data_IF_691820416046
#
_entry.id   IF_691820416046
#
_cell.length_a   1.000
_cell.length_b   1.000
_cell.length_c   1.000
_cell.angle_alpha   90.00
_cell.angle_beta   90.00
_cell.angle_gamma   90.00
#
_symmetry.space_group_name_H-M   'P 1'
#
loop_
_entity.id
_entity.type
_entity.pdbx_description
1 polymer ?
#
# COMPACT_ATOMS: atom_id res chain seq x y z
N UNK A 1 12.24 13.32 4.25
CA UNK A 1 11.78 14.58 4.12
C UNK A 1 10.33 14.40 5.02
N UNK A 2 9.95 15.58 5.58
CA UNK A 2 8.74 15.61 6.65
C UNK A 2 8.34 16.66 6.56
N UNK A 3 6.77 17.54 5.88
CA UNK A 3 6.31 18.75 6.40
C UNK A 3 6.18 19.31 7.43
N UNK A 4 7.02 18.42 8.84
CA UNK A 4 6.54 19.05 9.93
C UNK A 4 7.91 19.17 10.74
N UNK A 5 8.52 20.39 11.51
CA UNK A 5 9.57 20.89 12.27
C UNK A 5 9.77 19.88 13.09
N UNK A 6 8.73 19.26 14.07
CA UNK A 6 9.10 18.30 15.03
C UNK A 6 10.01 16.99 14.62
N UNK A 7 8.85 15.95 13.84
CA UNK A 7 9.26 15.21 13.22
C UNK A 7 10.75 15.23 12.68
N UNK A 8 11.06 15.94 12.17
CA UNK A 8 12.25 16.84 11.75
C UNK A 8 13.08 16.93 12.77
N UNK A 9 12.89 17.42 13.64
CA UNK A 9 13.62 17.96 14.69
C UNK A 9 13.98 16.42 15.45
N UNK A 10 13.23 15.29 15.75
CA UNK A 10 13.33 14.28 16.51
C UNK A 10 14.11 13.25 15.39
N UNK A 11 14.50 13.61 13.85
CA UNK A 11 14.94 12.99 13.16
C UNK A 11 16.52 13.57 13.01
N UNK A 12 17.04 14.58 13.52
CA UNK A 12 18.20 15.58 13.14
C UNK A 12 18.99 15.19 14.21
N UNK A 13 18.23 14.39 15.45
CA UNK A 13 18.56 14.57 17.01
C UNK A 13 18.82 12.42 16.39
N UNK A 14 18.43 12.13 16.19
CA UNK A 14 18.87 10.70 16.11
C UNK A 14 19.77 10.59 15.26
N UNK A 15 20.14 10.96 13.73
CA UNK A 15 21.04 11.20 13.02
C UNK A 15 22.57 11.61 14.25
N UNK A 16 22.37 12.42 14.75
CA UNK A 16 23.46 12.90 15.50
C UNK A 16 23.81 11.99 16.20
N UNK A 17 22.90 11.19 17.46
CA UNK A 17 23.21 10.33 18.39
C UNK A 17 23.52 8.96 17.76
N UNK A 18 23.24 8.90 16.30
CA UNK A 18 24.09 7.32 15.59
C UNK A 18 25.01 8.08 14.61
N UNK A 19 25.37 9.50 14.77
CA UNK A 19 26.94 9.58 13.97
C UNK A 19 26.60 9.84 12.57
N UNK A 20 25.39 9.97 11.96
CA UNK A 20 24.82 9.74 10.79
C UNK A 20 25.02 11.11 10.13
N UNK A 21 25.20 12.08 10.34
CA UNK A 21 25.11 13.40 9.57
C UNK A 21 26.01 13.65 8.70
N UNK A 22 27.01 12.80 7.88
CA UNK A 22 27.47 12.59 7.10
C UNK A 22 26.70 11.97 5.72
N UNK A 23 25.76 11.23 6.23
CA UNK A 23 24.65 10.00 5.27
C UNK A 23 23.20 10.83 5.12
N UNK A 24 23.01 11.09 6.03
CA UNK A 24 21.84 11.48 5.58
C UNK A 24 21.49 12.84 5.84
N UNK A 25 20.81 13.43 5.19
CA UNK A 25 20.02 14.74 5.37
C UNK A 25 18.84 15.07 5.28
N UNK A 26 17.92 16.40 6.10
CA UNK A 26 16.49 16.11 6.46
C UNK A 26 16.49 17.60 5.59
N UNK A 27 15.12 17.57 5.26
CA UNK A 27 14.35 18.23 4.47
C UNK A 27 13.29 19.03 5.20
N UNK A 28 12.54 20.11 4.79
CA UNK A 28 11.37 20.50 5.31
C UNK A 28 10.72 20.08 4.18
N UNK A 29 9.95 19.36 3.76
CA UNK A 29 9.47 19.55 2.40
C UNK A 29 7.49 18.85 2.50
N UNK A 30 6.58 19.13 1.54
CA UNK A 30 5.49 18.53 1.67
C UNK A 30 5.66 17.14 0.73
N UNK A 31 5.89 15.91 1.08
CA UNK A 31 6.46 14.94 0.36
C UNK A 31 7.30 15.01 -0.57
N UNK A 32 7.17 14.95 -2.18
CA UNK A 32 8.87 15.71 -2.97
C UNK A 32 9.31 16.98 -3.40
N UNK A 33 8.40 17.61 -2.83
CA UNK A 33 8.67 19.25 -3.70
C UNK A 33 9.82 19.85 -3.56
N UNK A 34 10.44 19.45 -2.69
CA UNK A 34 12.15 19.84 -2.09
C UNK A 34 13.12 18.83 -2.93
N UNK A 35 12.81 17.84 -3.77
CA UNK A 35 13.06 16.73 -4.79
C UNK A 35 13.48 17.38 -5.62
N UNK A 36 14.87 17.39 -6.54
CA UNK A 36 14.74 17.73 -8.08
C UNK A 36 14.75 15.97 -8.74
N UNK A 37 14.50 15.95 -10.25
CA UNK A 37 14.64 15.11 -11.08
C UNK A 37 15.99 14.29 -10.74
N UNK A 38 16.24 13.25 -10.84
CA UNK A 38 17.55 12.43 -10.97
C UNK A 38 18.43 12.55 -9.61
N UNK A 39 17.64 13.48 -8.34
CA UNK A 39 18.61 13.76 -7.33
C UNK A 39 18.46 12.25 -6.05
N UNK A 40 17.64 11.11 -6.54
CA UNK A 40 17.39 10.48 -5.92
C UNK A 40 17.27 8.87 -6.84
N UNK A 41 17.94 8.16 -6.49
CA UNK A 41 17.71 6.32 -7.48
C UNK A 41 16.58 6.06 -6.73
N UNK A 42 16.68 6.07 -5.48
CA UNK A 42 15.51 5.57 -4.73
C UNK A 42 14.45 6.18 -3.99
N UNK A 43 13.33 5.95 -4.01
CA UNK A 43 11.90 6.47 -3.21
C UNK A 43 11.39 5.92 -2.22
N UNK A 44 11.45 5.88 -1.27
CA UNK A 44 10.77 5.43 0.35
C UNK A 44 9.51 6.70 0.20
N UNK A 45 8.08 5.90 0.79
CA UNK A 45 7.02 6.20 1.25
C UNK A 45 6.43 5.05 1.88
N UNK A 46 6.25 5.46 3.44
CA UNK A 46 6.16 4.48 4.52
C UNK A 46 5.10 5.41 5.52
N UNK A 47 4.13 4.99 5.86
CA UNK A 47 3.44 5.32 7.44
C UNK A 47 2.39 6.32 6.94
N UNK A 48 1.61 6.55 5.74
CA UNK A 48 0.78 7.29 5.42
C UNK A 48 -0.32 6.62 4.19
N UNK A 49 -1.55 7.10 4.20
CA UNK A 49 -3.01 6.71 3.62
C UNK A 49 -2.52 7.00 2.00
N UNK A 50 -3.17 5.92 1.82
CA UNK A 50 -2.99 5.74 0.28
C UNK A 50 -3.60 7.46 -0.47
N UNK A 51 -4.47 7.72 0.11
CA UNK A 51 -4.89 8.96 -0.67
C UNK A 51 -3.52 9.91 -0.92
N UNK A 52 -3.10 10.31 0.25
CA UNK A 52 -2.14 11.17 0.38
C UNK A 52 -0.79 10.51 -0.35
N UNK A 53 -0.54 9.60 -0.55
CA UNK A 53 0.80 8.78 -1.34
C UNK A 53 0.69 8.60 -2.29
N UNK A 54 -1.05 8.72 -3.06
CA UNK A 54 -0.99 9.09 -4.50
C UNK A 54 -0.66 10.40 -4.92
N UNK A 55 -0.81 11.10 -4.12
CA UNK A 55 -1.15 12.60 -4.30
C UNK A 55 0.04 13.45 -4.47
N UNK A 56 1.01 12.64 -3.72
CA UNK A 56 2.58 12.92 -3.47
C UNK A 56 3.49 12.33 -4.53
N UNK A 57 2.78 10.99 -4.75
CA UNK A 57 3.44 9.96 -6.66
C UNK A 57 3.14 10.78 -7.58
N UNK A 58 1.75 11.84 -7.49
CA UNK A 58 1.53 12.53 -8.33
C UNK A 58 2.19 13.92 -9.03
N UNK A 59 2.46 14.57 -7.71
CA UNK A 59 3.02 15.78 -7.60
C UNK A 59 4.48 15.73 -8.01
N UNK A 60 5.49 14.78 -7.52
CA UNK A 60 6.60 14.16 -7.11
C UNK A 60 6.93 13.20 -8.83
N UNK A 61 6.11 13.53 -9.46
CA UNK A 61 5.40 12.77 -10.64
C UNK A 61 7.30 12.84 -11.60
N UNK A 62 7.64 13.89 -11.50
CA UNK A 62 9.61 13.91 -12.68
C UNK A 62 10.11 13.31 -11.57
N UNK A 63 10.28 13.46 -10.16
CA UNK A 63 11.26 12.59 -10.14
C UNK A 63 11.03 11.16 -9.51
N UNK A 64 10.04 10.77 -9.64
CA UNK A 64 9.12 9.62 -9.82
C UNK A 64 10.10 8.94 -11.27
N UNK A 65 9.90 9.32 -12.32
CA UNK A 65 10.12 9.06 -13.80
C UNK A 65 11.66 8.91 -14.03
N UNK A 66 12.79 9.43 -12.64
CA UNK A 66 13.87 9.12 -12.71
C UNK A 66 14.57 8.48 -11.78
N UNK A 67 13.98 7.85 -10.68
CA UNK A 67 14.07 6.96 -9.91
C UNK A 67 14.20 5.56 -10.45
N UNK A 68 14.89 4.64 -10.57
CA UNK A 68 14.69 3.20 -10.20
C UNK A 68 14.32 2.45 -9.66
N UNK A 69 13.70 2.43 -8.63
CA UNK A 69 13.07 1.53 -7.52
C UNK A 69 11.88 2.85 -6.63
N UNK A 70 11.00 2.20 -6.17
CA UNK A 70 10.13 2.92 -5.78
C UNK A 70 9.81 1.61 -4.10
N UNK A 71 9.86 2.00 -2.77
CA UNK A 71 9.11 1.09 -1.76
C UNK A 71 8.25 2.07 -1.45
N UNK A 72 7.05 1.14 -1.17
CA UNK A 72 5.87 2.14 -0.89
C UNK A 72 4.98 1.37 0.09
N UNK A 73 4.62 1.63 1.34
CA UNK A 73 4.09 1.29 2.73
C UNK A 73 3.07 2.29 2.60
N UNK A 74 1.49 2.04 2.28
CA UNK A 74 0.19 2.63 2.74
C UNK A 74 -0.71 1.86 4.01
N UNK A 75 -0.76 3.29 4.64
CA UNK A 75 -1.72 2.45 5.48
C UNK A 75 -3.32 2.65 5.83
N UNK A 76 -3.57 2.89 4.15
CA UNK A 76 -4.95 2.51 4.17
C UNK A 76 -4.88 2.88 2.28
N UNK A 77 -5.93 2.13 2.01
CA UNK A 77 -6.44 2.78 0.47
C UNK A 77 -4.92 2.03 -0.83
N UNK A 78 -4.43 1.17 -0.49
CA UNK A 78 -3.91 0.39 -1.02
C UNK A 78 -3.63 0.16 -2.65
N UNK A 79 -4.71 0.21 -3.26
CA UNK A 79 -5.57 -0.09 -4.54
C UNK A 79 -5.25 1.17 -5.14
N UNK A 80 -5.15 2.36 -4.48
CA UNK A 80 -4.92 3.70 -5.31
C UNK A 80 -3.44 3.92 -5.25
N UNK A 81 -2.81 3.23 -4.58
CA UNK A 81 -1.24 3.17 -4.54
C UNK A 81 -1.21 2.80 -5.91
N UNK A 82 -1.46 1.57 -5.77
CA UNK A 82 -1.03 0.53 -6.70
C UNK A 82 -1.37 0.79 -8.58
N UNK A 83 -2.60 1.29 -8.39
CA UNK A 83 -3.13 1.66 -9.58
C UNK A 83 -1.96 2.91 -10.01
N UNK A 84 -1.74 4.08 -9.39
CA UNK A 84 -0.97 4.79 -9.50
C UNK A 84 0.07 4.69 -9.87
N UNK A 85 0.77 3.52 -9.39
CA UNK A 85 2.24 2.64 -9.47
C UNK A 85 2.46 2.56 -10.93
N UNK A 86 1.18 1.82 -12.08
CA UNK A 86 1.11 1.25 -12.76
C UNK A 86 0.86 2.80 -13.61
N UNK A 87 0.38 3.52 -13.15
CA UNK A 87 -0.03 4.54 -14.46
C UNK A 87 1.05 5.35 -14.27
N UNK A 88 1.93 5.04 -13.19
CA UNK A 88 3.56 6.50 -13.79
C UNK A 88 4.14 5.28 -14.47
N UNK A 89 3.91 4.11 -15.20
CA UNK A 89 4.89 3.34 -15.74
C UNK A 89 5.86 2.21 -15.00
N UNK A 90 5.81 2.44 -13.92
CA UNK A 90 5.75 0.93 -12.43
C UNK A 90 5.52 -0.40 -12.73
N UNK A 91 5.85 -1.16 -12.30
CA UNK A 91 5.78 -2.87 -11.64
C UNK A 91 5.71 -2.80 -10.51
N UNK A 92 4.86 -3.80 -9.87
CA UNK A 92 5.37 -4.63 -8.74
C UNK A 92 6.22 -5.22 -8.77
N UNK A 93 7.11 -5.39 -7.93
CA UNK A 93 8.83 -6.86 -8.25
C UNK A 93 8.56 -7.15 -7.49
N UNK A 94 8.18 -7.04 -6.03
CA UNK A 94 7.72 -7.31 -4.82
C UNK A 94 7.11 -7.17 -3.62
N UNK A 95 6.13 -8.10 -2.75
CA UNK A 95 5.38 -7.56 -1.48
C UNK A 95 5.62 -7.82 -0.76
N UNK A 96 5.50 -7.47 0.74
CA UNK A 96 5.77 -8.50 1.80
C UNK A 96 4.69 -7.56 2.93
N UNK A 97 4.36 -8.95 3.90
CA UNK A 97 3.66 -7.95 5.05
C UNK A 97 4.11 -8.80 6.83
N UNK A 98 3.70 -7.50 7.32
CA UNK A 98 4.12 -7.83 8.86
C UNK A 98 2.76 -7.69 9.61
N UNK A 99 3.15 -8.27 11.05
CA UNK A 99 1.82 -8.21 11.89
C UNK A 99 2.54 -7.36 13.09
N UNK A 100 2.03 -6.40 13.85
CA UNK A 100 2.97 -5.88 15.07
C UNK A 100 1.75 -4.73 15.41
N UNK A 101 2.13 -4.68 16.71
CA UNK A 101 0.75 -4.00 17.86
C UNK A 101 -0.68 -3.97 17.38
N UNK A 102 -1.31 -5.59 16.96
CA UNK A 102 -2.59 -5.86 16.64
C UNK A 102 -2.68 -5.18 15.19
N UNK A 103 -2.00 -4.62 14.37
CA UNK A 103 -2.55 -4.43 13.00
C UNK A 103 -1.65 -4.65 11.84
N UNK A 104 -1.79 -4.91 10.92
CA UNK A 104 -0.85 -6.03 9.78
C UNK A 104 -0.92 -4.75 8.75
N UNK A 105 0.40 -4.96 8.11
CA UNK A 105 0.91 -4.05 7.13
C UNK A 105 1.76 -4.40 6.19
N UNK A 106 1.36 -3.92 5.31
CA UNK A 106 1.77 -4.41 3.67
C UNK A 106 2.72 -3.29 2.83
N UNK A 107 4.04 -3.80 2.29
CA UNK A 107 4.72 -3.23 1.98
C UNK A 107 5.40 -3.35 0.53
N UNK A 108 5.61 -2.29 -0.91
CA UNK A 108 5.82 -3.02 -1.93
C UNK A 108 6.31 -2.57 -2.46
N UNK A 109 7.61 -3.44 -3.24
CA UNK A 109 8.24 -2.92 -4.13
C UNK A 109 7.84 -2.37 -5.44
N UNK A 110 8.43 -1.10 -6.10
CA UNK A 110 7.79 -1.31 -7.64
C UNK A 110 9.44 -0.52 -8.15
N UNK A 111 9.68 -1.32 -9.89
CA UNK A 111 10.33 -0.46 -10.31
C UNK A 111 9.83 -0.14 -11.74
N UNK A 112 10.51 0.29 -12.74
CA UNK A 112 10.26 1.28 -13.93
C UNK A 112 9.86 -0.54 -14.81
N UNK A 113 8.74 -0.18 -15.57
CA UNK A 113 8.10 -1.52 -16.28
C UNK A 113 7.11 -1.44 -16.35
N UNK A 114 6.19 -2.23 -17.24
CA UNK A 114 4.72 -2.71 -17.54
C UNK A 114 4.51 -3.95 -16.75
N UNK A 115 3.39 -4.42 -16.31
CA UNK A 115 3.06 -5.44 -15.95
C UNK A 115 2.85 -6.68 -16.84
N UNK A 116 3.29 -7.56 -16.78
CA UNK A 116 3.18 -8.82 -18.11
C UNK A 116 1.63 -9.02 -18.27
N UNK A 117 0.94 -9.18 -17.33
CA UNK A 117 -0.64 -9.50 -17.13
C UNK A 117 -1.05 -8.10 -16.05
N UNK A 118 -2.00 -7.45 -16.17
CA UNK A 118 -2.92 -6.35 -16.03
C UNK A 118 -3.56 -7.27 -14.55
N UNK A 119 -3.43 -6.19 -13.85
CA UNK A 119 -4.26 -6.41 -12.53
C UNK A 119 -5.45 -6.32 -12.54
N UNK A 120 -6.45 -7.45 -11.91
CA UNK A 120 -7.85 -6.97 -11.62
C UNK A 120 -7.86 -6.22 -10.00
N UNK A 121 -9.54 -5.99 -10.49
CA UNK A 121 -9.77 -5.50 -8.82
C UNK A 121 -9.55 -5.76 -7.56
N UNK A 122 -9.60 -7.19 -7.17
CA UNK A 122 -8.87 -7.95 -6.41
C UNK A 122 -7.78 -8.23 -6.11
N UNK A 123 -6.47 -8.00 -7.24
CA UNK A 123 -5.24 -8.10 -7.06
C UNK A 123 -4.84 -6.50 -6.71
N UNK A 124 -5.89 -5.62 -7.24
CA UNK A 124 -5.98 -3.72 -6.86
C UNK A 124 -5.65 -4.00 -4.90
N UNK A 125 -6.81 -4.44 -4.63
CA UNK A 125 -7.36 -4.23 -3.18
C UNK A 125 -6.41 -4.56 -2.52
N UNK A 126 -5.93 -6.22 -2.66
CA UNK A 126 -5.35 -7.34 -1.75
C UNK A 126 -3.35 -7.54 -2.37
N UNK A 127 -3.45 -7.23 -3.48
CA UNK A 127 -1.96 -7.24 -4.41
C UNK A 127 -1.96 -8.65 -4.95
N UNK A 128 -0.89 -9.13 -5.59
CA UNK A 128 -1.17 -10.28 -6.59
C UNK A 128 0.05 -11.09 -6.06
N UNK A 129 1.18 -10.52 -5.09
CA UNK A 129 2.08 -11.38 -4.94
C UNK A 129 1.88 -11.86 -3.69
N UNK A 130 1.62 -11.34 -2.63
CA UNK A 130 1.77 -11.75 -1.24
C UNK A 130 0.55 -13.52 -1.17
N UNK A 131 -0.80 -13.32 -2.14
CA UNK A 131 -1.26 -14.15 -2.02
C UNK A 131 -0.61 -15.67 -2.67
N UNK A 132 0.05 -14.90 -4.10
CA UNK A 132 0.90 -16.06 -4.96
C UNK A 132 1.94 -17.12 -4.15
N UNK A 133 2.56 -16.07 -3.35
CA UNK A 133 4.08 -16.73 -2.65
C UNK A 133 3.15 -17.37 -1.73
N UNK A 134 1.77 -17.38 -1.46
CA UNK A 134 1.17 -18.25 0.02
C UNK A 134 1.57 -17.98 1.53
N UNK A 135 1.87 -16.32 1.58
CA UNK A 135 2.50 -15.62 2.74
C UNK A 135 1.50 -15.76 4.24
N UNK A 136 2.16 -16.47 4.88
CA UNK A 136 1.34 -17.18 6.11
C UNK A 136 0.53 -15.70 7.04
N UNK A 137 1.32 -14.22 6.98
CA UNK A 137 1.10 -13.52 7.65
C UNK A 137 -0.51 -13.04 7.08
N UNK A 138 -0.01 -12.56 5.74
CA UNK A 138 -1.39 -11.89 5.23
C UNK A 138 -2.43 -12.98 4.61
N UNK A 139 -2.38 -14.45 4.76
CA UNK A 139 -3.56 -15.10 4.76
C UNK A 139 -4.35 -15.21 6.43
N UNK A 140 -3.83 -14.69 7.43
CA UNK A 140 -4.57 -14.43 8.07
C UNK A 140 -5.31 -13.11 8.21
N UNK A 141 -4.50 -11.88 7.54
CA UNK A 141 -4.91 -10.50 6.91
C UNK A 141 -6.68 -10.75 6.23
N UNK A 142 -6.42 -11.92 5.58
CA UNK A 142 -6.93 -11.82 4.37
C UNK A 142 -8.49 -12.52 5.11
N UNK A 143 -7.87 -13.91 6.15
CA UNK A 143 -9.28 -15.01 7.28
C UNK A 143 -9.97 -13.27 7.85
N UNK A 144 -8.96 -12.36 8.37
CA UNK A 144 -9.73 -12.16 9.22
C UNK A 144 -10.85 -10.51 8.54
N UNK A 145 -10.43 -10.28 6.86
CA UNK A 145 -11.47 -9.52 6.53
C UNK A 145 -12.20 -10.25 5.81
N UNK A 146 -12.60 -11.75 5.45
CA UNK A 146 -13.24 -12.69 5.50
C UNK A 146 -14.34 -12.91 6.43
N UNK A 147 -14.12 -13.23 8.03
CA UNK A 147 -14.80 -12.86 9.05
C UNK A 147 -15.80 -11.43 9.15
N UNK A 148 -14.40 -10.55 9.14
CA UNK A 148 -15.32 -8.94 9.05
C UNK A 148 -16.68 -9.09 8.37
N UNK A 149 -16.43 -9.42 6.93
CA UNK A 149 -17.31 -9.39 6.08
C UNK A 149 -18.90 -9.86 5.76
N UNK A 150 -18.20 -11.34 5.85
CA UNK A 150 -19.30 -12.13 6.75
C UNK A 150 -20.13 -11.45 7.57
N UNK A 151 -19.36 -11.16 8.72
CA UNK A 151 -20.48 -10.82 9.70
C UNK A 151 -21.58 -9.53 9.33
N UNK A 152 -20.93 -8.73 8.46
CA UNK A 152 -20.93 -7.65 8.00
C UNK A 152 -22.52 -7.75 6.85
N UNK A 153 -22.82 -8.68 6.00
CA UNK A 153 -23.41 -9.59 5.10
C UNK A 153 -24.82 -10.07 5.95
N UNK A 154 -24.40 -11.04 7.37
CA UNK A 154 -25.16 -11.29 8.08
C UNK A 154 -26.28 -10.20 8.48
N UNK A 155 -25.68 -9.27 8.75
CA UNK A 155 -26.32 -8.06 9.62
C UNK A 155 -26.91 -6.95 8.43
N UNK A 156 -26.86 -7.07 7.40
CA UNK A 156 -27.32 -6.26 6.38
C UNK A 156 -28.24 -7.37 5.90
N UNK A 157 -27.90 -8.45 5.96
CA UNK A 157 -29.54 -9.61 5.22
C UNK A 157 -30.54 -9.37 6.26
N UNK A 158 -30.39 -9.17 7.52
CA UNK A 158 -31.43 -9.18 8.19
C UNK A 158 -32.28 -8.09 8.74
N UNK A 159 -31.74 -6.41 7.56
CA UNK A 159 -32.25 -5.55 7.53
C UNK A 159 -33.04 -4.97 6.33
N UNK A 160 -34.24 -4.45 6.78
CA UNK A 160 -35.57 -4.09 5.44
C UNK A 160 -35.23 -2.78 4.88
N UNK A 161 -34.00 -1.81 5.38
CA UNK A 161 -34.01 -1.08 5.05
C UNK A 161 -33.57 -0.83 3.08
N UNK A 162 -34.21 0.15 2.36
CA UNK A 162 -33.40 -0.06 0.66
C UNK A 162 -31.72 0.14 1.22
N UNK A 163 -31.39 1.19 1.97
CA UNK A 163 -30.13 1.84 1.99
C UNK A 163 -29.17 0.01 2.23
N UNK A 164 -29.77 -1.02 2.90
CA UNK A 164 -29.06 -1.89 3.23
C UNK A 164 -28.80 -3.14 2.25
N UNK A 165 -29.62 -2.89 1.04
CA UNK A 165 -29.57 -3.56 -0.25
C UNK A 165 -28.15 -3.39 -1.19
N UNK A 166 -28.15 -1.81 -1.37
CA UNK A 166 -27.02 -1.19 -1.93
C UNK A 166 -25.86 -1.75 -0.96
N UNK A 167 -25.90 -1.29 0.07
CA UNK A 167 -24.29 -1.95 0.94
C UNK A 167 -24.32 -3.36 0.93
N UNK A 168 -25.41 -4.33 0.80
CA UNK A 168 -25.36 -5.35 0.82
C UNK A 168 -24.57 -6.23 -0.78
N UNK A 169 -25.01 -5.27 -1.40
CA UNK A 169 -24.06 -5.59 -2.77
C UNK A 169 -22.62 -5.39 -2.99
N UNK A 170 -22.58 -4.26 -2.17
CA UNK A 170 -21.03 -3.86 -2.20
C UNK A 170 -20.35 -4.76 -0.95
N UNK A 171 -20.74 -5.47 0.07
CA UNK A 171 -20.09 -6.14 0.72
C UNK A 171 -19.83 -7.93 0.22
N UNK A 172 -20.77 -8.35 -0.43
CA UNK A 172 -20.75 -9.16 -0.92
C UNK A 172 -19.74 -9.40 -2.36
N UNK A 173 -19.31 -8.14 -3.05
CA UNK A 173 -18.43 -7.92 -4.08
C UNK A 173 -17.13 -8.28 -3.42
N UNK A 174 -17.10 -7.35 -2.33
CA UNK A 174 -15.95 -7.33 -1.46
C UNK A 174 -15.53 -8.69 -1.21
N UNK A 175 -16.52 -9.41 -0.27
CA UNK A 175 -16.23 -10.99 -0.04
C UNK A 175 -15.91 -11.94 -1.45
N UNK A 176 -16.28 -11.70 -2.56
CA UNK A 176 -15.87 -12.81 -3.63
C UNK A 176 -14.64 -11.77 -3.76
N UNK A 177 -13.68 -10.75 -3.70
CA UNK A 177 -12.41 -10.22 -4.08
C UNK A 177 -11.68 -10.78 -2.89
N UNK A 178 -12.29 -10.92 -1.77
CA UNK A 178 -10.96 -11.84 -0.93
C UNK A 178 -10.94 -12.86 -0.86
N UNK A 179 -12.06 -13.94 -1.13
CA UNK A 179 -12.28 -15.53 -1.54
C UNK A 179 -11.66 -15.83 -3.05
N UNK A 180 -11.28 -15.03 -3.81
CA UNK A 180 -10.51 -14.92 -5.05
C UNK A 180 -9.25 -14.66 -4.36
N UNK A 181 -8.76 -13.99 -3.82
CA UNK A 181 -7.70 -13.75 -3.10
C UNK A 181 -6.92 -15.38 -2.44
N UNK A 182 -8.35 -15.82 -1.25
CA UNK A 182 -7.73 -16.83 -0.55
C UNK A 182 -7.58 -18.30 -1.42
N UNK A 183 -8.38 -18.16 -2.50
CA UNK A 183 -8.15 -19.53 -3.28
C UNK A 183 -6.68 -19.51 -3.75
N UNK A 184 -6.18 -18.56 -4.07
CA UNK A 184 -4.40 -19.16 -4.60
C UNK A 184 -4.01 -19.46 -3.25
N UNK A 185 -4.54 -20.08 -2.03
CA UNK A 185 -3.90 -20.45 -0.69
C UNK A 185 -3.97 -21.51 -0.94
N UNK A 186 -4.54 -22.26 -1.66
CA UNK A 186 -5.62 -23.91 -1.99
C UNK A 186 -5.39 -24.53 -2.90
N UNK A 187 -4.41 -23.77 -3.87
CA UNK A 187 -4.24 -24.56 -5.49
C UNK A 187 -2.79 -25.51 -5.47
N UNK A 188 -2.49 -26.91 -4.30
CA UNK A 188 -1.78 -27.86 -4.21
C UNK A 188 -1.98 -28.40 -2.70
N UNK A 189 -3.00 -28.85 -2.48
CA UNK A 189 -3.19 -30.04 -1.44
C UNK A 189 -3.40 -31.39 -2.40
#
# INVERSE_FOLDING_TARGET
MDLREGPLSSAKENIRFFHQGQKIETRLSDGMDELKPGEADRIVIAGMGGILMRDILERGRECVLHCGQMVLQPQSDPDLVRKKVHELGFRITDERSCFEDGKYYVAFSCEPGIEEHPYNEAEYLYGRILPAKKDPVYRKFLKTEEQKRAKLIETLTKSDKPSAKERLEGAQEEMNRILFCLGKYKEEE
#
